data_IF_855372119710
#
_entry.id   IF_855372119710
#
_cell.length_a   1.000
_cell.length_b   1.000
_cell.length_c   1.000
_cell.angle_alpha   90.00
_cell.angle_beta   90.00
_cell.angle_gamma   90.00
#
_symmetry.space_group_name_H-M   'P 1'
#
loop_
_entity.id
_entity.type
_entity.pdbx_description
1 polymer ?
#
# COMPACT_ATOMS: atom_id res chain seq x y z
N UNK A 1 -21.38 2.61 -15.41
CA UNK A 1 -20.99 1.97 -16.94
C UNK A 1 -21.60 2.72 -17.69
N UNK A 2 -20.95 3.55 -19.09
CA UNK A 2 -21.16 4.21 -20.14
C UNK A 2 -20.81 2.84 -21.20
N UNK A 3 -22.08 2.64 -21.70
CA UNK A 3 -21.82 1.52 -22.86
C UNK A 3 -21.82 2.54 -24.21
N UNK A 4 -20.66 2.34 -25.11
CA UNK A 4 -20.61 2.80 -26.34
C UNK A 4 -20.85 1.77 -26.96
N UNK A 5 -21.81 2.06 -28.34
CA UNK A 5 -21.61 0.89 -29.34
C UNK A 5 -21.26 1.25 -30.64
N UNK A 6 -20.50 0.44 -31.10
CA UNK A 6 -19.57 0.77 -32.61
C UNK A 6 -20.55 -0.10 -33.11
N UNK A 7 -20.56 0.31 -34.94
CA UNK A 7 -21.03 -0.78 -35.90
C UNK A 7 -19.97 -2.26 -35.74
N UNK A 8 -19.17 -2.67 -35.08
CA UNK A 8 -18.64 -3.81 -34.88
C UNK A 8 -17.72 -4.47 -33.43
N UNK A 9 -18.47 -3.75 -32.69
CA UNK A 9 -18.02 -3.95 -31.06
C UNK A 9 -18.31 -3.35 -30.18
N UNK A 10 -18.18 -3.56 -28.93
CA UNK A 10 -18.87 -2.84 -27.59
C UNK A 10 -17.45 -2.07 -27.16
N UNK A 11 -17.77 -1.15 -26.09
CA UNK A 11 -16.36 -0.51 -25.28
C UNK A 11 -17.28 -0.26 -24.34
N UNK A 12 -16.84 -1.03 -23.29
CA UNK A 12 -17.26 -0.63 -21.92
C UNK A 12 -16.09 0.38 -21.12
N UNK A 13 -16.54 1.42 -20.58
CA UNK A 13 -15.59 2.34 -19.97
C UNK A 13 -16.00 2.30 -18.36
N UNK A 14 -14.98 2.05 -17.23
CA UNK A 14 -15.39 2.26 -15.89
C UNK A 14 -14.44 3.16 -15.67
N UNK A 15 -15.21 4.05 -14.71
CA UNK A 15 -14.23 5.70 -13.95
C UNK A 15 -14.15 5.01 -12.80
N UNK A 16 -13.22 4.52 -12.09
CA UNK A 16 -12.67 4.26 -10.88
C UNK A 16 -12.29 5.89 -9.81
N UNK A 17 -12.38 6.50 -8.43
CA UNK A 17 -12.30 7.06 -8.08
C UNK A 17 -10.72 6.97 -7.24
N UNK A 18 -9.46 7.39 -7.50
CA UNK A 18 -8.35 7.12 -6.74
C UNK A 18 -8.32 7.37 -5.25
N UNK A 19 -8.84 8.46 -5.17
CA UNK A 19 -9.41 8.76 -3.70
C UNK A 19 -10.33 7.90 -2.78
N UNK A 20 -10.93 7.14 -3.53
CA UNK A 20 -11.53 6.31 -2.71
C UNK A 20 -10.60 4.75 -1.80
N UNK A 21 -9.74 5.22 -2.66
CA UNK A 21 -8.36 4.03 -1.83
C UNK A 21 -7.70 4.35 -1.05
N UNK A 22 -7.10 3.73 -0.07
CA UNK A 22 -5.87 3.78 1.23
C UNK A 22 -4.27 3.80 -0.44
N UNK A 23 -3.99 5.34 -0.24
CA UNK A 23 -2.71 5.71 -0.35
C UNK A 23 -1.50 5.00 0.29
N UNK A 24 -0.56 4.29 -0.47
CA UNK A 24 0.65 3.70 -0.21
C UNK A 24 1.33 4.60 0.26
N UNK A 25 2.20 5.29 -0.56
CA UNK A 25 2.56 6.23 -0.33
C UNK A 25 2.46 7.31 1.00
N UNK A 26 1.42 7.49 1.55
CA UNK A 26 1.07 8.44 2.76
C UNK A 26 1.84 7.84 3.96
N UNK A 27 2.11 6.40 4.09
CA UNK A 27 2.15 5.88 5.41
C UNK A 27 3.40 6.50 5.99
N UNK A 28 4.35 7.04 4.77
CA UNK A 28 5.24 8.13 5.55
C UNK A 28 4.99 9.61 4.88
N UNK A 29 5.69 10.54 5.61
CA UNK A 29 6.15 12.04 5.41
C UNK A 29 7.01 12.08 4.41
N UNK A 30 6.96 12.15 3.06
CA UNK A 30 7.94 12.74 2.17
C UNK A 30 7.96 14.28 2.10
N UNK A 31 9.16 14.57 1.56
CA UNK A 31 10.37 14.14 1.71
C UNK A 31 11.08 13.26 2.31
N UNK A 32 11.22 13.95 3.56
CA UNK A 32 12.25 13.25 4.41
C UNK A 32 11.95 11.51 5.13
N UNK A 33 10.99 11.29 5.21
CA UNK A 33 9.68 10.15 4.79
C UNK A 33 10.59 9.39 6.39
N UNK A 34 11.23 9.74 7.22
CA UNK A 34 11.88 8.56 8.72
C UNK A 34 10.05 8.79 9.22
N UNK A 35 9.13 9.66 9.66
CA UNK A 35 8.68 9.32 10.37
C UNK A 35 7.28 8.96 9.59
N UNK A 36 6.61 7.85 10.89
CA UNK A 36 5.23 7.52 10.27
C UNK A 36 4.08 8.48 10.02
N UNK A 37 2.75 8.31 9.52
CA UNK A 37 1.81 9.41 9.27
C UNK A 37 0.79 8.21 10.34
N UNK A 38 0.74 8.73 11.77
CA UNK A 38 -0.01 7.99 12.69
C UNK A 38 -1.55 7.57 12.78
N UNK A 39 -2.35 7.97 11.52
CA UNK A 39 -3.39 8.17 11.15
C UNK A 39 -3.36 7.03 9.86
N UNK A 40 -2.32 6.85 9.32
CA UNK A 40 -2.23 5.66 8.22
C UNK A 40 -1.71 4.71 8.62
N UNK A 41 -1.04 4.48 9.81
CA UNK A 41 -0.94 3.50 10.67
C UNK A 41 -1.93 2.81 11.13
N UNK A 42 -2.97 3.52 11.94
CA UNK A 42 -4.29 2.57 12.51
C UNK A 42 -5.18 2.47 11.21
N UNK A 43 -5.15 3.28 9.90
CA UNK A 43 -6.05 2.61 8.73
C UNK A 43 -5.54 1.15 8.20
N UNK A 44 -4.16 1.33 8.02
CA UNK A 44 -3.13 0.20 7.62
C UNK A 44 -4.08 -1.23 8.24
N UNK A 45 -3.77 -1.46 9.92
CA UNK A 45 -3.74 -2.57 10.37
C UNK A 45 -5.33 -3.00 10.34
N UNK A 46 -6.07 -1.81 10.48
CA UNK A 46 -7.36 -2.52 10.71
C UNK A 46 -8.05 -2.40 9.54
N UNK A 47 -7.49 -2.33 7.96
CA UNK A 47 -7.72 -2.53 7.01
C UNK A 47 -7.37 -4.05 6.28
N UNK A 48 -5.75 -4.16 7.04
CA UNK A 48 -4.98 -5.69 6.72
C UNK A 48 -5.77 -6.98 7.96
N UNK A 49 -6.18 -6.19 9.19
CA UNK A 49 -7.39 -7.37 9.77
C UNK A 49 -9.05 -7.74 9.14
N UNK A 50 -9.41 -6.84 8.41
CA UNK A 50 -9.98 -6.96 8.09
C UNK A 50 -10.33 -8.11 6.69
N UNK A 51 -9.31 -7.40 5.93
CA UNK A 51 -8.77 -8.40 4.79
C UNK A 51 -8.49 -9.56 4.85
N UNK A 52 -7.41 -10.05 5.49
CA UNK A 52 -6.65 -10.90 6.12
C UNK A 52 -7.33 -11.55 6.86
N UNK A 53 -7.35 -13.41 6.83
CA UNK A 53 -7.85 -14.43 7.56
C UNK A 53 -6.81 -14.54 8.85
N UNK A 54 -7.06 -15.22 9.88
CA UNK A 54 -5.81 -15.35 11.14
C UNK A 54 -5.13 -16.33 10.61
N UNK A 55 -4.81 -16.95 9.46
CA UNK A 55 -3.77 -18.04 8.46
C UNK A 55 -3.23 -17.28 8.04
N UNK A 56 -3.64 -16.36 7.21
CA UNK A 56 -2.72 -15.05 6.39
C UNK A 56 -1.84 -14.25 7.40
N UNK A 57 -2.42 -14.16 8.29
CA UNK A 57 -1.72 -12.96 9.08
C UNK A 57 -0.71 -13.79 9.95
N UNK A 58 -0.07 -14.24 9.98
CA UNK A 58 0.80 -15.29 10.94
C UNK A 58 2.31 -14.78 10.76
N UNK A 59 3.28 -14.52 11.98
CA UNK A 59 4.81 -13.67 11.66
C UNK A 59 5.08 -12.91 10.67
N UNK A 60 5.59 -13.13 9.97
CA UNK A 60 6.50 -12.15 8.75
C UNK A 60 4.91 -11.32 7.73
N UNK A 61 4.06 -12.15 8.02
CA UNK A 61 2.70 -11.57 7.65
C UNK A 61 1.58 -11.24 8.35
N UNK A 62 2.15 -10.72 10.06
CA UNK A 62 1.33 -9.90 10.90
C UNK A 62 0.88 -8.44 10.47
N UNK A 63 -0.12 -7.41 10.94
CA UNK A 63 -0.20 -6.41 10.26
C UNK A 63 0.67 -5.21 10.57
N UNK A 64 1.31 -5.62 11.95
CA UNK A 64 2.41 -4.53 12.21
C UNK A 64 3.85 -5.29 11.79
N UNK A 65 3.94 -6.17 11.09
CA UNK A 65 5.32 -6.69 10.67
C UNK A 65 5.50 -6.17 9.20
N UNK A 66 3.96 -6.08 8.23
CA UNK A 66 3.89 -6.22 6.89
C UNK A 66 4.13 -3.86 6.87
N UNK A 67 3.34 -3.76 8.08
CA UNK A 67 3.08 -2.23 8.16
C UNK A 67 5.04 -1.60 8.35
N UNK A 68 5.03 -2.09 9.29
CA UNK A 68 6.57 -1.72 9.51
C UNK A 68 7.66 -2.13 8.03
N UNK A 69 7.67 -2.96 7.75
CA UNK A 69 8.55 -3.40 5.91
C UNK A 69 7.94 -2.70 4.92
N UNK A 70 6.72 -1.86 5.31
CA UNK A 70 6.19 -0.96 4.02
C UNK A 70 6.98 0.10 4.34
N UNK A 71 7.01 0.70 5.65
CA UNK A 71 7.78 1.55 5.47
C UNK A 71 9.22 1.95 5.84
N UNK A 72 9.84 0.57 6.02
CA UNK A 72 11.47 0.60 5.85
C UNK A 72 11.57 0.30 4.10
N UNK A 73 10.66 -0.07 3.97
CA UNK A 73 10.85 0.16 2.11
C UNK A 73 10.56 1.73 1.14
N UNK A 74 9.95 2.55 2.00
CA UNK A 74 9.71 3.71 1.45
C UNK A 74 10.63 4.79 1.95
N UNK A 75 11.10 4.53 3.38
CA UNK A 75 11.74 5.70 4.04
C UNK A 75 13.39 6.20 3.50
N UNK A 76 13.77 7.11 4.00
CA UNK A 76 14.83 7.38 3.38
C UNK A 76 16.38 7.17 3.93
N UNK A 77 16.16 5.97 4.74
CA UNK A 77 17.17 5.49 5.98
C UNK A 77 17.76 4.01 5.89
N UNK A 78 18.51 3.98 5.38
CA UNK A 78 19.08 2.60 4.80
C UNK A 78 20.84 2.58 5.71
N UNK A 79 20.00 3.36 7.01
CA UNK A 79 20.55 2.69 8.13
C UNK A 79 20.20 1.51 9.40
N UNK A 80 21.12 0.78 9.62
CA UNK A 80 20.95 -0.69 10.07
C UNK A 80 19.49 -0.84 10.88
N UNK A 81 18.75 0.54 11.15
CA UNK A 81 17.89 0.01 12.03
C UNK A 81 16.44 0.11 11.42
N UNK A 82 16.44 -1.33 11.46
CA UNK A 82 14.92 -1.73 10.79
C UNK A 82 13.92 -1.40 11.76
N UNK A 83 12.49 -1.00 11.66
CA UNK A 83 11.75 0.12 12.34
C UNK A 83 10.86 -1.43 13.16
N UNK A 84 10.67 -1.06 14.38
CA UNK A 84 10.80 -2.15 15.76
C UNK A 84 11.20 -3.56 15.60
N UNK A 85 10.87 -4.16 15.72
CA UNK A 85 11.24 -5.66 16.14
C UNK A 85 11.03 -6.86 14.66
N UNK A 86 10.52 -6.03 13.43
CA UNK A 86 9.51 -6.65 12.35
C UNK A 86 9.64 -6.56 10.91
N UNK A 87 10.20 -4.96 10.72
CA UNK A 87 10.43 -4.57 9.49
C UNK A 87 11.75 -4.92 9.11
N UNK A 88 12.03 -4.04 7.98
CA UNK A 88 13.14 -5.25 7.04
C UNK A 88 14.08 -3.66 5.77
N UNK A 89 15.13 -3.83 5.93
CA UNK A 89 15.85 -3.09 5.22
C UNK A 89 16.46 -3.76 4.15
N UNK A 90 17.21 -2.81 3.55
CA UNK A 90 18.02 -3.57 2.21
C UNK A 90 18.86 -4.57 2.38
N UNK A 91 19.51 -4.86 3.92
CA UNK A 91 20.02 -6.05 4.48
C UNK A 91 18.94 -7.15 4.30
N UNK A 92 18.40 -6.94 4.59
CA UNK A 92 17.08 -8.27 4.18
C UNK A 92 17.13 -8.68 3.55
N UNK A 93 16.63 -8.07 2.34
CA UNK A 93 16.73 -8.14 0.62
C UNK A 93 17.62 -8.66 0.03
N UNK A 94 18.69 -7.93 0.31
CA UNK A 94 20.24 -8.53 -0.42
C UNK A 94 20.44 -10.02 0.28
N UNK A 95 20.20 -10.73 1.24
CA UNK A 95 19.98 -11.85 1.30
C UNK A 95 18.67 -12.87 0.92
N UNK A 96 18.15 -12.52 0.42
CA UNK A 96 16.92 -13.17 -0.92
C UNK A 96 17.95 -13.77 -2.47
N UNK A 97 17.13 -14.25 -2.47
CA UNK A 97 17.48 -15.58 -4.13
C UNK A 97 16.27 -14.98 -5.17
N UNK A 98 16.37 -14.02 -5.88
CA UNK A 98 17.29 -13.26 -6.65
C UNK A 98 17.69 -11.90 -5.40
N UNK A 99 18.89 -11.58 -5.29
CA UNK A 99 19.18 -10.64 -4.24
C UNK A 99 18.84 -9.22 -4.79
N UNK A 100 18.08 -8.09 -4.10
CA UNK A 100 17.71 -6.99 -4.17
C UNK A 100 17.73 -5.92 -2.84
N UNK A 101 17.47 -4.69 -3.16
CA UNK A 101 17.71 -3.55 -2.18
C UNK A 101 16.47 -3.49 -1.98
N UNK A 102 15.75 -2.64 -0.64
CA UNK A 102 14.36 -1.95 -0.79
C UNK A 102 14.46 -0.11 -1.52
N UNK A 103 13.39 0.43 -1.73
CA UNK A 103 13.32 1.29 -2.66
C UNK A 103 14.06 2.66 -2.23
N UNK A 104 13.75 2.99 -0.93
CA UNK A 104 14.20 4.16 -0.14
C UNK A 104 13.43 5.13 -0.57
N UNK A 105 12.06 5.23 -0.85
CA UNK A 105 11.50 6.17 -1.48
C UNK A 105 10.05 5.97 -2.04
N UNK A 106 9.39 6.84 -2.60
CA UNK A 106 7.70 6.65 -3.37
C UNK A 106 7.80 5.35 -3.80
N UNK A 107 6.91 4.76 -3.36
CA UNK A 107 6.71 3.25 -4.53
C UNK A 107 5.42 3.79 -6.01
N UNK A 108 6.30 3.89 -7.11
CA UNK A 108 5.45 4.28 -8.39
C UNK A 108 4.22 2.99 -8.89
N UNK A 109 4.43 2.06 -8.65
CA UNK A 109 3.50 0.88 -8.85
C UNK A 109 3.37 0.20 -7.84
N UNK A 110 2.03 0.01 -7.60
CA UNK A 110 1.47 -0.93 -6.96
C UNK A 110 1.82 -2.21 -6.56
N UNK A 111 1.95 -3.28 -7.92
CA UNK A 111 3.08 -4.18 -7.72
C UNK A 111 3.86 -4.39 -7.15
N UNK A 112 5.03 -3.36 -6.88
CA UNK A 112 5.77 -3.27 -6.24
C UNK A 112 5.89 -3.61 -4.63
N UNK A 113 4.66 -3.79 -3.83
CA UNK A 113 4.43 -4.14 -2.86
C UNK A 113 4.80 -5.56 -2.60
N UNK A 114 4.66 -6.63 -3.85
CA UNK A 114 5.06 -8.19 -4.01
C UNK A 114 6.65 -8.27 -3.48
N UNK A 115 7.50 -7.51 -3.86
CA UNK A 115 9.10 -7.09 -3.35
C UNK A 115 8.60 -7.20 -1.71
N UNK A 116 7.98 -6.65 -1.13
CA UNK A 116 8.41 -6.26 0.35
C UNK A 116 7.72 -7.69 1.31
N UNK A 117 8.51 -7.36 2.57
CA UNK A 117 8.47 -8.41 3.27
C UNK A 117 6.82 -8.82 3.84
N UNK A 118 6.52 -10.10 3.97
CA UNK A 118 5.27 -10.35 4.64
C UNK A 118 3.91 -10.07 3.37
N UNK A 119 4.34 -9.80 2.37
CA UNK A 119 3.53 -8.65 1.40
C UNK A 119 3.28 -10.50 0.17
N UNK A 120 2.50 -11.15 0.51
CA UNK A 120 1.99 -13.09 -0.30
C UNK A 120 1.35 -12.18 -1.42
N UNK A 121 1.73 -13.05 -2.63
CA UNK A 121 0.66 -13.18 -3.69
C UNK A 121 -0.85 -13.14 -3.62
N UNK A 122 -1.38 -13.96 -2.46
CA UNK A 122 -2.61 -14.04 -1.98
C UNK A 122 -3.21 -12.96 -1.06
N UNK A 123 -2.43 -12.45 -0.75
CA UNK A 123 -2.85 -11.39 0.24
C UNK A 123 -2.83 -9.82 -0.98
N UNK A 124 -2.05 -9.71 -1.78
CA UNK A 124 -1.83 -9.09 -2.45
C UNK A 124 -3.34 -8.83 -3.70
N UNK A 125 -3.14 -10.28 -4.15
CA UNK A 125 -4.42 -10.22 -5.34
C UNK A 125 -5.66 -10.84 -4.56
N UNK A 126 -5.66 -10.92 -3.30
CA UNK A 126 -7.04 -11.78 -2.65
C UNK A 126 -6.87 -13.29 -2.92
N UNK A 127 -7.76 -13.90 -2.19
CA UNK A 127 -8.33 -15.19 -2.75
C UNK A 127 -9.90 -16.03 -2.60
N UNK A 128 -9.81 -16.14 -3.39
CA UNK A 128 -11.66 -16.52 -3.53
C UNK A 128 -12.57 -15.40 -3.31
N UNK A 129 -13.26 -15.34 -2.12
CA UNK A 129 -14.34 -14.17 -2.51
C UNK A 129 -13.40 -12.83 -1.28
N UNK A 130 -12.59 -13.41 -0.74
CA UNK A 130 -11.08 -12.74 0.16
C UNK A 130 -10.74 -11.10 -0.99
N UNK A 131 -11.00 -10.10 -0.70
CA UNK A 131 -10.46 -9.14 -1.65
C UNK A 131 -8.65 -8.71 -1.45
N UNK A 132 -7.93 -8.75 -1.96
CA UNK A 132 -6.34 -8.15 -1.92
C UNK A 132 -6.25 -7.02 -2.03
N UNK A 133 -5.14 -6.63 -1.41
CA UNK A 133 -4.39 -5.47 -1.06
C UNK A 133 -4.62 -4.52 -2.56
N UNK A 134 -4.11 -5.04 -3.70
CA UNK A 134 -4.83 -4.47 -5.18
C UNK A 134 -6.18 -3.64 -5.75
N UNK A 135 -7.34 -4.03 -4.71
CA UNK A 135 -7.96 -3.74 -5.18
C UNK A 135 -8.47 -2.06 -4.24
N UNK A 136 -7.74 -2.18 -3.05
CA UNK A 136 -8.22 -1.13 -2.43
C UNK A 136 -7.14 -0.27 -2.23
N UNK A 137 -6.12 -0.53 -2.71
CA UNK A 137 -5.20 0.36 -2.47
C UNK A 137 -3.97 1.34 -3.66
N UNK A 138 -3.63 2.07 -3.95
CA UNK A 138 -3.28 3.53 -4.73
C UNK A 138 -1.83 3.84 -4.59
N UNK A 139 -1.18 3.81 -5.38
CA UNK A 139 0.15 4.80 -5.28
C UNK A 139 -0.66 6.25 -5.77
N UNK A 140 -1.65 6.24 -6.67
CA UNK A 140 -1.67 8.16 -7.01
C UNK A 140 -2.45 8.58 -6.16
N UNK A 141 -1.94 9.83 -7.16
CA UNK A 141 -2.13 11.34 -6.01
C UNK A 141 -1.80 12.14 -5.03
N UNK A 142 -0.33 11.95 -5.67
CA UNK A 142 0.39 13.08 -5.30
C UNK A 142 0.20 14.39 -5.51
N UNK A 143 0.63 14.93 -4.18
CA UNK A 143 0.32 16.23 -4.13
C UNK A 143 1.17 17.09 -3.87
N UNK A 144 1.39 18.00 -5.29
CA UNK A 144 2.85 19.31 -5.25
C UNK A 144 2.84 20.34 -4.18
N UNK A 145 3.61 20.14 -2.94
CA UNK A 145 3.72 20.83 -2.34
C UNK A 145 4.71 22.22 -3.20
N UNK A 146 4.91 23.25 -2.35
CA UNK A 146 5.25 24.90 -2.83
C UNK A 146 7.25 24.07 -2.84
N UNK A 147 7.77 24.89 -4.22
CA UNK A 147 9.21 24.04 -4.34
C UNK A 147 9.35 22.78 -4.98
N UNK A 148 10.28 22.13 -4.54
CA UNK A 148 10.75 20.82 -5.15
C UNK A 148 9.98 19.54 -4.11
N UNK A 149 9.58 19.58 -3.85
CA UNK A 149 8.21 18.95 -2.54
C UNK A 149 7.18 18.11 -3.27
N UNK A 150 7.20 16.97 -2.58
CA UNK A 150 5.86 16.25 -3.17
C UNK A 150 5.55 15.67 -1.71
N UNK A 151 4.65 15.05 -1.96
CA UNK A 151 3.40 14.63 -0.93
C UNK A 151 2.42 13.85 -1.15
N UNK A 152 1.96 12.75 -0.24
CA UNK A 152 0.55 11.83 -0.48
C UNK A 152 -0.47 12.43 0.60
N UNK A 153 -1.15 12.94 0.62
CA UNK A 153 -2.23 13.69 1.64
C UNK A 153 -2.97 12.53 2.50
N UNK A 154 -2.71 11.24 1.98
CA UNK A 154 -3.58 9.94 2.64
C UNK A 154 -5.51 10.35 2.38
N UNK A 155 -5.92 11.24 1.95
CA UNK A 155 -7.28 11.74 1.88
C UNK A 155 -8.06 10.47 0.85
N UNK A 156 -9.38 9.83 1.89
CA UNK A 156 -10.23 9.12 1.35
C UNK A 156 -11.60 9.84 1.03
N UNK A 157 -11.85 9.83 0.09
CA UNK A 157 -13.50 10.36 -0.62
C UNK A 157 -14.58 9.20 0.04
N UNK A 158 -14.81 9.28 1.04
CA UNK A 158 -16.12 8.53 2.00
C UNK A 158 -17.18 8.20 0.51
N UNK A 159 -17.30 9.18 -0.13
CA UNK A 159 -18.59 9.04 -1.25
C UNK A 159 -18.59 7.83 -2.17
N UNK A 160 -17.00 7.46 -2.31
CA UNK A 160 -16.84 6.96 -3.60
C UNK A 160 -16.09 5.57 -2.69
N UNK A 161 -15.74 5.64 -1.41
CA UNK A 161 -14.58 4.67 -1.17
C UNK A 161 -15.54 3.09 -0.60
N UNK A 162 -15.59 2.26 -1.25
CA UNK A 162 -15.55 0.59 -1.22
C UNK A 162 -15.97 0.47 0.52
N UNK A 163 -16.72 -0.36 0.99
CA UNK A 163 -17.23 -1.13 2.47
C UNK A 163 -15.41 -1.44 2.89
N UNK A 164 -14.75 -1.89 2.78
CA UNK A 164 -13.70 -2.84 2.93
C UNK A 164 -12.78 -1.35 3.76
N UNK A 165 -12.57 -0.36 2.89
CA UNK A 165 -11.72 0.40 2.97
C UNK A 165 -12.40 1.77 4.02
N UNK A 166 -13.99 1.46 3.87
CA UNK A 166 -14.90 2.37 4.85
C UNK A 166 -15.05 1.34 6.13
N UNK A 167 -14.84 0.30 6.66
CA UNK A 167 -14.77 -0.32 7.27
C UNK A 167 -13.78 -0.13 8.06
N UNK A 168 -11.91 -0.24 7.94
CA UNK A 168 -10.96 0.32 8.07
C UNK A 168 -11.16 1.90 8.75
N UNK A 169 -11.21 2.56 8.58
CA UNK A 169 -11.39 3.82 9.12
C UNK A 169 -12.22 4.21 10.22
N UNK A 170 -13.32 3.31 10.77
CA UNK A 170 -13.64 2.97 12.10
C UNK A 170 -13.32 2.65 12.60
#
# INVERSE_FOLDING_TARGET
>A
LQEISFEKGELTVTIADELSKIQVNALVSFPDSREFNQSQIMLWDRYLRYIGSEEQLKDDSDPVAIVNSVKDWLDSGDDDATTGLSGAESSYYEDLDPAYASRNGPIPDLSELLLIKGITPELFYGQGETPGLSQYMTVHGMTSAAGTNYNWSGRININTADLPVLAALL
#
